data_IF_192624718329
#
_entry.id   IF_192624718329
#
_cell.length_a   1.000
_cell.length_b   1.000
_cell.length_c   1.000
_cell.angle_alpha   90.00
_cell.angle_beta   90.00
_cell.angle_gamma   90.00
#
_symmetry.space_group_name_H-M   'P 1'
#
loop_
_entity.id
_entity.type
_entity.pdbx_description
1 polymer ?
#
# COMPACT_ATOMS: atom_id res chain seq x y z
N UNK A 1 15.00 10.14 4.46
CA UNK A 1 13.28 9.88 5.06
C UNK A 1 13.08 8.52 4.37
N UNK A 2 12.79 7.54 5.67
CA UNK A 2 11.97 6.31 4.49
C UNK A 2 10.69 6.63 4.25
N UNK A 3 10.19 6.56 2.84
CA UNK A 3 9.16 6.72 2.37
C UNK A 3 8.31 5.59 2.67
N UNK A 4 6.77 5.46 2.78
CA UNK A 4 6.21 4.22 3.32
C UNK A 4 5.84 3.57 1.73
N UNK A 5 6.60 3.02 1.19
CA UNK A 5 5.29 1.40 0.44
C UNK A 5 5.40 0.59 1.75
N UNK A 6 3.48 0.74 2.05
CA UNK A 6 2.99 -0.13 3.29
C UNK A 6 3.21 -1.72 2.95
N UNK A 7 4.21 -1.58 2.36
CA UNK A 7 4.46 -3.33 2.42
C UNK A 7 5.74 -4.20 2.56
N UNK A 8 5.55 -5.15 2.76
CA UNK A 8 6.52 -5.98 4.08
C UNK A 8 7.79 -6.31 3.16
N UNK A 9 7.37 -6.26 1.73
CA UNK A 9 8.23 -6.45 0.52
C UNK A 9 7.72 -5.16 -0.66
N UNK A 10 8.42 -4.24 -0.82
CA UNK A 10 8.22 -3.08 -1.42
C UNK A 10 8.78 -3.70 -2.94
N UNK A 11 8.38 -3.32 -4.25
CA UNK A 11 9.34 -3.42 -5.48
C UNK A 11 10.40 -2.56 -5.05
N UNK A 12 11.81 -3.36 -5.70
CA UNK A 12 12.91 -2.82 -5.64
C UNK A 12 13.15 -1.34 -6.63
N UNK A 13 12.37 -0.90 -7.07
CA UNK A 13 11.58 0.56 -7.84
C UNK A 13 13.06 1.63 -7.50
N UNK A 14 12.48 1.80 -6.06
CA UNK A 14 13.19 3.26 -5.47
C UNK A 14 14.63 3.28 -5.66
N UNK A 15 15.36 1.86 -5.61
CA UNK A 15 16.39 1.64 -4.96
C UNK A 15 17.52 1.36 -6.41
N UNK A 16 16.40 1.32 -7.82
CA UNK A 16 17.22 1.92 -8.99
C UNK A 16 17.68 3.19 -9.46
N UNK A 17 17.64 4.43 -8.71
CA UNK A 17 18.46 5.49 -9.04
C UNK A 17 19.78 5.70 -9.26
N UNK A 18 19.76 5.57 -10.59
CA UNK A 18 21.14 5.58 -11.40
C UNK A 18 21.86 5.10 -12.45
N UNK A 19 20.70 4.16 -13.09
CA UNK A 19 21.11 3.79 -14.24
C UNK A 19 21.80 2.72 -14.14
N UNK A 20 21.51 1.70 -15.69
CA UNK A 20 22.49 0.15 -15.12
C UNK A 20 23.84 0.25 -14.01
N UNK A 21 23.55 0.51 -12.66
CA UNK A 21 24.38 -0.77 -11.95
C UNK A 21 24.57 -1.83 -11.32
N UNK A 22 25.20 -2.41 -12.34
CA UNK A 22 26.07 -3.51 -12.08
C UNK A 22 25.55 -4.49 -10.61
N UNK A 23 25.28 -4.09 -9.63
CA UNK A 23 24.72 -4.48 -8.19
C UNK A 23 23.33 -5.49 -8.35
N UNK A 24 22.33 -4.87 -9.23
CA UNK A 24 20.91 -5.15 -9.22
C UNK A 24 21.01 -6.58 -10.91
N UNK A 25 21.72 -6.82 -11.37
CA UNK A 25 21.92 -7.94 -12.22
C UNK A 25 20.78 -7.88 -13.34
N UNK A 26 20.64 -6.75 -14.17
CA UNK A 26 20.05 -7.23 -15.42
C UNK A 26 21.80 -8.06 -16.37
N UNK A 27 20.95 -9.58 -16.65
CA UNK A 27 21.98 -10.29 -16.89
C UNK A 27 22.74 -9.80 -18.41
N UNK A 28 23.66 -9.69 -18.85
CA UNK A 28 23.99 -9.27 -19.85
C UNK A 28 23.39 -9.98 -21.31
N UNK A 29 22.55 -9.07 -22.14
CA UNK A 29 21.48 -10.29 -23.19
C UNK A 29 20.12 -9.98 -22.74
N UNK A 30 19.71 -8.77 -21.28
CA UNK A 30 18.16 -9.02 -22.02
C UNK A 30 17.63 -8.03 -22.67
N UNK A 31 16.81 -8.34 -23.29
CA UNK A 31 16.01 -7.82 -24.56
C UNK A 31 15.65 -6.25 -24.23
N UNK A 32 15.85 -5.07 -24.60
CA UNK A 32 15.65 -4.08 -24.04
C UNK A 32 14.06 -3.61 -24.17
N UNK A 33 13.47 -3.46 -23.34
CA UNK A 33 12.04 -3.21 -23.68
C UNK A 33 11.92 -1.99 -24.57
N UNK A 34 11.15 -2.30 -25.57
CA UNK A 34 10.66 -0.99 -26.46
C UNK A 34 9.93 -0.12 -25.99
N UNK A 35 10.55 0.65 -24.97
CA UNK A 35 9.07 2.07 -23.96
C UNK A 35 9.39 3.20 -24.79
N UNK A 36 8.51 3.93 -25.19
CA UNK A 36 7.83 5.32 -25.96
C UNK A 36 8.23 6.17 -25.02
N UNK A 37 9.00 6.66 -25.13
CA UNK A 37 9.16 7.89 -24.26
C UNK A 37 8.08 9.18 -23.78
N UNK A 38 7.38 9.13 -25.07
CA UNK A 38 5.94 10.29 -24.66
C UNK A 38 5.38 9.08 -23.77
N UNK A 39 5.41 7.75 -23.76
CA UNK A 39 4.45 6.96 -22.88
C UNK A 39 4.82 7.04 -21.27
N UNK A 40 5.94 6.48 -21.28
CA UNK A 40 6.44 6.74 -19.98
C UNK A 40 6.14 8.42 -19.27
N UNK A 41 6.08 9.66 -20.00
CA UNK A 41 6.31 10.35 -19.40
C UNK A 41 4.95 10.41 -19.10
N UNK A 42 3.42 10.42 -19.74
CA UNK A 42 1.92 9.89 -19.76
C UNK A 42 1.91 9.36 -18.25
N UNK A 43 2.31 7.76 -18.22
CA UNK A 43 2.33 7.09 -17.31
C UNK A 43 2.79 8.12 -15.91
N UNK A 44 4.28 8.66 -15.93
CA UNK A 44 4.82 9.47 -14.77
C UNK A 44 3.95 10.60 -14.53
N UNK A 45 3.04 10.92 -15.41
CA UNK A 45 1.98 11.93 -14.73
C UNK A 45 0.78 11.53 -14.46
N UNK A 46 0.37 10.32 -15.03
CA UNK A 46 -0.99 9.97 -14.32
C UNK A 46 -0.25 9.06 -12.94
N UNK A 47 0.71 8.54 -12.72
CA UNK A 47 0.84 8.12 -11.33
C UNK A 47 0.94 9.66 -10.24
N UNK A 48 1.51 10.69 -10.68
CA UNK A 48 1.17 11.97 -9.92
C UNK A 48 -0.17 12.43 -9.98
N UNK A 49 -0.83 12.17 -10.53
CA UNK A 49 -2.25 12.73 -10.66
C UNK A 49 -3.00 11.99 -9.55
N UNK A 50 -2.79 10.93 -9.87
CA UNK A 50 -3.12 9.48 -8.34
C UNK A 50 -2.61 10.09 -7.14
N UNK A 51 -1.35 10.49 -7.11
CA UNK A 51 -0.22 10.43 -6.10
C UNK A 51 0.74 11.39 -6.18
N UNK A 52 0.63 12.55 -5.78
CA UNK A 52 1.55 13.67 -6.03
C UNK A 52 2.91 13.48 -5.42
N UNK A 53 3.60 12.69 -4.85
CA UNK A 53 4.59 12.29 -3.72
C UNK A 53 4.76 10.78 -4.29
N UNK A 54 4.22 10.38 -5.26
CA UNK A 54 4.85 9.11 -5.93
C UNK A 54 6.37 9.28 -6.55
N UNK A 55 7.17 8.34 -6.27
CA UNK A 55 8.44 8.76 -6.80
C UNK A 55 8.16 8.47 -8.97
N UNK A 56 9.24 9.39 -9.68
CA UNK A 56 9.38 9.81 -10.71
C UNK A 56 9.82 8.35 -11.25
N UNK A 57 9.17 7.97 -12.28
CA UNK A 57 9.15 6.92 -13.22
C UNK A 57 10.10 7.53 -14.74
N UNK A 58 10.89 6.76 -14.67
CA UNK A 58 12.18 6.70 -16.19
C UNK A 58 12.53 5.67 -16.83
N UNK A 59 12.94 5.65 -17.58
CA UNK A 59 13.10 4.43 -18.80
C UNK A 59 14.19 3.68 -18.19
N UNK A 60 15.44 3.93 -17.80
CA UNK A 60 16.12 3.30 -16.98
C UNK A 60 15.80 2.41 -16.29
N UNK A 61 15.01 3.44 -14.95
CA UNK A 61 14.32 2.10 -14.17
C UNK A 61 13.29 1.61 -14.42
N UNK A 62 12.27 1.79 -15.30
CA UNK A 62 11.65 0.36 -15.70
C UNK A 62 12.66 -0.85 -16.43
N UNK A 63 13.43 -0.57 -17.17
CA UNK A 63 14.41 -1.72 -17.70
C UNK A 63 15.04 -2.82 -16.33
N UNK A 64 15.19 -1.77 -15.96
CA UNK A 64 15.74 -2.51 -14.17
C UNK A 64 14.54 -3.25 -13.57
N UNK A 65 13.66 -2.73 -13.48
CA UNK A 65 12.70 -3.47 -12.87
C UNK A 65 12.51 -4.63 -13.49
N UNK A 66 12.39 -4.27 -14.79
CA UNK A 66 11.86 -5.85 -15.75
C UNK A 66 12.63 -6.70 -15.67
N UNK A 67 14.01 -6.04 -15.85
CA UNK A 67 15.18 -7.04 -15.81
C UNK A 67 15.56 -8.08 -14.55
N UNK A 68 14.80 -7.34 -13.06
CA UNK A 68 14.61 -7.79 -12.03
C UNK A 68 14.10 -8.70 -11.45
N UNK A 69 12.79 -8.40 -12.46
CA UNK A 69 11.15 -9.55 -12.36
C UNK A 69 12.03 -10.88 -13.19
N UNK A 70 12.05 -10.71 -13.88
CA UNK A 70 12.92 -11.55 -15.25
C UNK A 70 14.22 -12.45 -14.89
N UNK A 71 14.86 -11.40 -13.40
CA UNK A 71 15.91 -12.58 -13.31
C UNK A 71 15.03 -13.82 -11.85
N UNK A 72 14.35 -13.65 -11.62
CA UNK A 72 13.36 -14.41 -10.36
C UNK A 72 12.78 -15.83 -11.01
N UNK A 73 12.84 -16.68 -10.26
CA UNK A 73 11.75 -18.06 -11.02
C UNK A 73 10.34 -17.47 -11.46
N UNK A 74 10.27 -18.32 -12.58
CA UNK A 74 8.74 -17.76 -12.62
C UNK A 74 7.30 -17.77 -11.91
N UNK A 75 7.80 -18.94 -10.91
CA UNK A 75 6.29 -19.16 -10.00
C UNK A 75 6.63 -18.11 -9.01
N UNK A 76 7.75 -17.48 -8.67
CA UNK A 76 7.83 -16.16 -7.54
C UNK A 76 7.55 -14.51 -8.35
N UNK A 77 7.95 -14.64 -10.12
CA UNK A 77 7.59 -13.55 -10.25
C UNK A 77 6.45 -13.15 -10.71
N UNK A 78 5.20 -14.24 -10.52
CA UNK A 78 3.90 -14.29 -10.87
C UNK A 78 2.95 -13.79 -9.42
N UNK A 79 4.43 -14.69 -8.46
CA UNK A 79 3.42 -14.18 -6.91
C UNK A 79 4.14 -12.82 -6.71
N UNK A 80 4.72 -12.28 -7.48
CA UNK A 80 5.26 -10.96 -6.78
C UNK A 80 3.88 -10.08 -7.67
N UNK A 81 3.73 -10.37 -8.63
CA UNK A 81 2.68 -9.78 -9.67
C UNK A 81 1.44 -9.72 -8.81
N UNK A 82 0.84 -10.95 -8.69
CA UNK A 82 -0.25 -11.57 -8.51
C UNK A 82 -0.97 -10.57 -6.78
N UNK A 83 0.38 -10.69 -6.24
CA UNK A 83 0.16 -10.03 -4.21
C UNK A 83 -0.15 -8.68 -4.77
N UNK A 84 0.12 -7.76 -5.84
CA UNK A 84 0.12 -6.54 -6.07
C UNK A 84 -1.28 -6.29 -6.45
N UNK A 85 -1.72 -7.18 -7.57
CA UNK A 85 -2.79 -6.58 -8.40
C UNK A 85 -3.69 -7.31 -7.23
N UNK A 86 -3.96 -7.76 -6.74
CA UNK A 86 -4.57 -8.35 -5.32
C UNK A 86 -5.18 -7.25 -5.13
N UNK A 87 -4.41 -6.04 -5.01
CA UNK A 87 -4.81 -4.60 -4.42
C UNK A 87 -5.62 -3.82 -4.97
N UNK A 88 -5.78 -4.16 -6.63
CA UNK A 88 -7.00 -3.56 -7.33
C UNK A 88 -8.20 -4.51 -7.46
N UNK A 89 -8.51 -5.77 -7.10
CA UNK A 89 -9.52 -6.19 -6.53
C UNK A 89 -10.03 -5.70 -5.19
N UNK A 90 -9.56 -5.18 -4.22
CA UNK A 90 -10.12 -5.01 -3.54
C UNK A 90 -10.00 -3.25 -3.59
N UNK A 91 -9.91 -2.77 -4.14
CA UNK A 91 -10.43 -1.51 -5.14
C UNK A 91 -11.61 -1.44 -5.49
N UNK A 92 -11.73 -2.45 -6.53
CA UNK A 92 -12.97 -2.73 -7.28
C UNK A 92 -14.15 -3.21 -6.41
N UNK A 93 -13.62 -4.60 -5.36
CA UNK A 93 -14.80 -4.58 -4.43
C UNK A 93 -15.37 -3.52 -3.82
N UNK A 94 -14.75 -2.30 -3.14
CA UNK A 94 -14.47 -1.20 -2.44
C UNK A 94 -15.69 -0.54 -3.53
N UNK A 95 -15.38 0.00 -5.00
CA UNK A 95 -16.47 0.45 -5.51
C UNK A 95 -17.88 -0.24 -5.59
N UNK A 96 -17.61 -1.72 -5.83
CA UNK A 96 -18.87 -2.44 -5.92
C UNK A 96 -19.70 -2.90 -4.45
N UNK A 97 -19.33 -2.28 -3.68
CA UNK A 97 -19.79 -2.46 -2.32
C UNK A 97 -20.79 -0.76 -1.82
N UNK A 98 -22.38 -1.41 -1.91
CA UNK A 98 -23.10 -0.40 -2.19
C UNK A 98 -23.49 0.13 -0.65
N UNK A 99 -22.72 -0.86 0.12
CA UNK A 99 -23.08 -0.32 1.80
C UNK A 99 -21.49 0.50 2.11
N UNK A 100 -20.71 0.97 1.50
CA UNK A 100 -19.30 1.69 1.54
C UNK A 100 -19.81 2.64 0.74
N UNK A 101 -19.14 3.99 1.36
CA UNK A 101 -19.68 5.26 0.92
C UNK A 101 -17.91 6.07 1.03
N UNK A 102 -16.75 5.17 0.12
CA UNK A 102 -16.18 6.12 -0.45
C UNK A 102 -16.32 7.40 -0.84
N UNK A 103 -16.02 8.97 -0.63
CA UNK A 103 -16.04 9.40 -0.98
C UNK A 103 -15.23 10.00 -2.55
N UNK A 104 -16.45 10.62 -3.03
CA UNK A 104 -16.09 11.41 -4.48
C UNK A 104 -14.66 11.69 -5.12
N UNK A 105 -13.63 12.15 -4.43
CA UNK A 105 -12.47 12.05 -4.90
C UNK A 105 -11.34 11.22 -5.03
N UNK A 106 -12.17 9.95 -3.78
CA UNK A 106 -11.21 8.54 -3.96
C UNK A 106 -11.94 7.71 -5.03
N UNK A 107 -13.15 7.71 -4.83
CA UNK A 107 -13.73 6.94 -6.20
C UNK A 107 -13.10 7.44 -7.38
N UNK A 108 -13.34 9.07 -7.67
CA UNK A 108 -12.76 9.39 -9.02
C UNK A 108 -10.89 8.84 -9.46
N UNK A 109 -10.18 8.64 -8.54
CA UNK A 109 -8.75 8.29 -8.38
C UNK A 109 -8.59 6.94 -8.59
N UNK A 110 -9.70 5.72 -8.21
CA UNK A 110 -10.09 4.55 -8.39
C UNK A 110 -10.30 4.12 -9.63
N UNK A 111 -11.64 5.11 -10.35
CA UNK A 111 -11.78 5.01 -11.54
C UNK A 111 -10.83 5.20 -12.40
N UNK A 112 -10.12 6.06 -12.23
CA UNK A 112 -9.05 6.77 -12.99
C UNK A 112 -7.51 5.51 -12.73
N UNK A 113 -7.10 5.16 -12.50
CA UNK A 113 -6.27 3.64 -11.96
C UNK A 113 -7.01 2.77 -12.96
N UNK A 114 -8.50 2.28 -12.60
CA UNK A 114 -8.66 0.90 -13.59
C UNK A 114 -8.67 1.32 -14.62
N UNK A 115 -9.55 2.37 -15.22
CA UNK A 115 -9.29 2.92 -16.95
C UNK A 115 -7.91 3.16 -17.28
N UNK A 116 -7.17 2.97 -16.71
CA UNK A 116 -5.13 2.67 -17.37
C UNK A 116 -5.30 1.33 -17.33
N UNK A 117 -5.57 0.54 -16.75
CA UNK A 117 -5.25 -1.45 -16.74
C UNK A 117 -6.27 -1.73 -17.77
N UNK A 118 -7.67 -1.34 -17.92
CA UNK A 118 -7.93 -1.84 -18.90
C UNK A 118 -7.87 -1.46 -20.17
N UNK A 119 -6.75 -0.19 -20.80
CA UNK A 119 -6.17 -0.15 -21.98
C UNK A 119 -5.81 -1.39 -22.40
N UNK A 120 -5.90 -1.50 -24.03
CA UNK A 120 -5.33 -2.59 -24.56
C UNK A 120 -3.44 -1.58 -25.26
N UNK A 121 -3.91 -0.56 -24.85
CA UNK A 121 -2.25 0.23 -25.99
C UNK A 121 -1.74 0.80 -24.19
N UNK A 122 -1.38 0.46 -23.18
CA UNK A 122 -0.69 0.87 -21.94
C UNK A 122 0.49 0.97 -22.03
N UNK A 123 1.63 1.38 -21.19
CA UNK A 123 3.04 1.56 -21.46
C UNK A 123 4.13 0.62 -21.31
N UNK A 124 3.36 -1.12 -21.14
CA UNK A 124 4.15 -1.89 -21.64
C UNK A 124 3.05 -3.18 -22.15
N UNK A 125 3.10 -3.44 -23.74
CA UNK A 125 2.01 -4.31 -24.68
C UNK A 125 1.40 -5.49 -23.93
N UNK A 126 0.67 -5.94 -22.97
CA UNK A 126 -0.19 -7.11 -22.85
C UNK A 126 0.75 -8.86 -23.26
N UNK A 127 0.95 -8.51 -24.83
CA UNK A 127 0.93 -9.84 -25.23
C UNK A 127 2.47 -10.29 -25.04
N UNK A 128 3.59 -9.10 -23.76
CA UNK A 128 4.91 -9.71 -23.80
C UNK A 128 4.36 -10.60 -22.35
N UNK A 129 5.02 -11.48 -22.42
CA UNK A 129 4.54 -12.55 -20.92
C UNK A 129 5.25 -12.02 -19.84
N UNK A 130 4.56 -12.14 -18.33
CA UNK A 130 4.81 -11.56 -17.69
C UNK A 130 5.10 -10.01 -17.70
N UNK A 131 5.42 -9.28 -18.18
CA UNK A 131 6.34 -8.17 -18.47
C UNK A 131 4.75 -7.28 -18.77
N UNK A 132 3.73 -7.65 -19.60
CA UNK A 132 2.55 -6.90 -19.74
C UNK A 132 1.88 -6.75 -18.83
N UNK A 133 2.20 -7.01 -17.41
CA UNK A 133 1.33 -6.18 -16.23
C UNK A 133 2.28 -5.96 -15.57
N UNK A 134 3.36 -5.62 -15.85
CA UNK A 134 4.58 -4.59 -14.92
C UNK A 134 4.28 -3.29 -14.42
N UNK A 135 3.69 -2.36 -15.56
CA UNK A 135 2.87 -1.54 -15.36
C UNK A 135 1.58 -1.36 -14.59
N UNK A 136 0.99 -1.93 -14.97
CA UNK A 136 0.11 -2.21 -13.71
C UNK A 136 0.09 -2.58 -12.52
N UNK A 137 1.03 -3.16 -12.47
CA UNK A 137 1.79 -4.08 -10.77
C UNK A 137 2.66 -2.42 -10.48
N UNK A 138 3.54 -1.27 -11.06
CA UNK A 138 3.62 -0.16 -11.15
C UNK A 138 2.94 0.96 -10.30
N UNK A 139 2.12 0.98 -10.97
CA UNK A 139 1.28 1.77 -11.22
C UNK A 139 0.33 1.78 -9.85
N UNK A 140 -0.37 0.41 -9.28
CA UNK A 140 -1.02 0.26 -8.28
C UNK A 140 0.56 0.39 -7.08
N UNK A 141 1.03 -0.12 -6.93
CA UNK A 141 2.23 -0.03 -5.97
C UNK A 141 2.50 1.34 -5.54
N UNK A 142 2.56 2.17 -6.62
CA UNK A 142 3.19 4.15 -6.59
C UNK A 142 2.05 4.36 -6.22
N UNK A 143 1.21 4.60 -6.27
CA UNK A 143 -0.31 5.19 -5.96
C UNK A 143 -0.88 4.22 -4.67
N UNK A 144 -0.45 3.11 -4.28
CA UNK A 144 -1.56 2.67 -3.05
C UNK A 144 -1.62 3.85 -2.17
N UNK A 145 0.32 4.55 -1.59
CA UNK A 145 -0.52 4.84 -0.27
C UNK A 145 -1.58 6.19 -0.43
N UNK A 146 -2.03 6.46 -1.74
CA UNK A 146 -3.60 7.55 -1.78
C UNK A 146 -4.57 6.69 -1.62
N UNK A 147 -4.26 5.74 -1.53
CA UNK A 147 -5.56 4.55 -1.29
C UNK A 147 -5.57 3.64 -0.21
N UNK A 148 -4.58 3.52 0.59
CA UNK A 148 -4.14 3.03 1.69
C UNK A 148 -4.88 2.81 3.05
N UNK A 149 -5.52 4.11 3.06
CA UNK A 149 -6.17 4.39 4.29
C UNK A 149 -7.89 4.50 3.93
N UNK A 150 -8.15 4.24 3.20
CA UNK A 150 -9.50 4.09 2.66
C UNK A 150 -9.67 2.27 2.26
N UNK A 151 -9.12 1.47 1.78
CA UNK A 151 -8.77 0.14 2.07
C UNK A 151 -8.51 -0.84 3.22
N UNK A 152 -7.91 -0.11 3.93
CA UNK A 152 -7.89 -0.18 5.36
C UNK A 152 -9.19 -0.85 5.97
N UNK A 153 -9.73 0.84 6.15
CA UNK A 153 -10.92 0.66 6.79
C UNK A 153 -11.97 0.28 6.10
N UNK A 154 -12.19 0.07 4.85
CA UNK A 154 -13.09 -1.25 3.61
C UNK A 154 -13.11 -2.59 4.42
N UNK A 155 -11.66 -2.93 4.51
CA UNK A 155 -11.06 -3.91 4.92
C UNK A 155 -11.90 -4.59 6.49
N UNK A 156 -11.66 -3.14 7.25
CA UNK A 156 -12.32 -3.37 9.18
C UNK A 156 -13.42 -3.22 8.89
N UNK A 157 -14.37 -2.51 7.89
CA UNK A 157 -16.26 -3.10 7.72
C UNK A 157 -16.60 -4.10 7.12
N UNK A 158 -15.85 -4.54 6.42
CA UNK A 158 -15.85 -6.00 5.66
C UNK A 158 -15.76 -7.18 6.78
N UNK A 159 -14.88 -6.82 7.77
CA UNK A 159 -14.65 -7.96 9.39
C UNK A 159 -15.52 -7.89 9.63
N UNK A 160 -15.81 -6.72 10.35
CA UNK A 160 -17.12 -6.10 10.72
C UNK A 160 -18.30 -6.26 10.90
N UNK A 161 -18.68 -6.53 9.47
CA UNK A 161 -20.05 -7.39 9.20
C UNK A 161 -20.17 -8.63 9.06
N UNK A 162 -18.92 -9.49 8.62
CA UNK A 162 -18.34 -11.18 8.98
C UNK A 162 -18.80 -11.57 10.33
N UNK A 163 -17.86 -11.08 11.49
CA UNK A 163 -18.20 -11.03 12.92
C UNK A 163 -19.40 -10.63 13.46
N UNK A 164 -20.01 -9.29 13.64
CA UNK A 164 -21.03 -8.82 13.84
C UNK A 164 -22.32 -9.29 13.51
N UNK A 165 -22.75 -9.09 12.25
CA UNK A 165 -23.76 -9.74 11.71
C UNK A 165 -24.80 -8.46 11.94
N UNK A 166 -24.57 -7.15 11.71
CA UNK A 166 -25.09 -6.59 12.05
C UNK A 166 -26.81 -6.32 11.05
N UNK A 167 -28.11 -6.32 11.24
CA UNK A 167 -28.83 -6.11 10.90
C UNK A 167 -29.05 -4.95 10.27
N UNK A 168 -30.24 -4.60 9.31
CA UNK A 168 -30.68 -3.32 8.71
C UNK A 168 -30.20 -3.31 7.28
N UNK A 169 -30.23 -1.89 6.73
CA UNK A 169 -30.19 -1.74 5.70
C UNK A 169 -28.60 -1.39 5.50
N UNK A 170 -27.99 -1.51 4.43
CA UNK A 170 -26.26 -0.94 4.23
C UNK A 170 -26.11 0.07 5.00
N UNK A 171 -26.63 1.33 5.08
CA UNK A 171 -26.55 2.61 5.87
C UNK A 171 -26.22 2.36 7.07
N UNK A 172 -27.49 1.55 7.28
CA UNK A 172 -27.77 1.51 8.83
C UNK A 172 -26.48 0.41 9.89
N UNK A 173 -25.66 -0.92 8.77
CA UNK A 173 -24.62 -1.41 9.30
C UNK A 173 -23.56 -0.90 9.00
N UNK A 174 -23.23 0.21 8.38
CA UNK A 174 -22.29 1.49 8.06
C UNK A 174 -22.51 2.25 9.40
N UNK A 175 -23.29 2.54 9.77
CA UNK A 175 -23.78 3.67 10.59
C UNK A 175 -23.48 2.39 12.10
N UNK A 176 -23.86 1.37 12.15
CA UNK A 176 -23.24 0.52 13.85
C UNK A 176 -21.99 0.39 13.51
N UNK A 177 -21.00 0.26 12.68
CA UNK A 177 -19.42 -0.01 12.30
C UNK A 177 -18.98 1.47 12.95
N UNK A 178 -19.77 2.57 12.36
CA UNK A 178 -18.71 3.85 12.99
C UNK A 178 -19.04 3.72 14.11
N UNK A 179 -20.26 3.72 15.34
CA UNK A 179 -20.68 3.66 16.34
C UNK A 179 -19.35 3.25 16.66
N UNK A 180 -19.40 1.70 16.73
CA UNK A 180 -18.76 1.04 17.44
C UNK A 180 -17.05 1.09 17.58
N UNK A 181 -16.57 1.77 16.14
CA UNK A 181 -14.92 2.12 16.25
C UNK A 181 -14.73 3.38 17.10
N UNK A 182 -15.77 4.60 16.81
CA UNK A 182 -15.79 5.34 17.57
C UNK A 182 -15.74 5.49 19.14
N UNK A 183 -16.39 4.25 19.80
CA UNK A 183 -16.20 3.88 21.35
C UNK A 183 -15.29 3.26 21.25
N UNK A 184 -14.68 2.21 20.65
CA UNK A 184 -13.73 2.02 20.70
C UNK A 184 -11.98 2.84 20.77
N UNK A 185 -11.79 3.99 20.06
CA UNK A 185 -11.23 5.11 20.14
C UNK A 185 -11.32 5.63 20.85
N UNK A 186 -12.49 5.96 21.79
CA UNK A 186 -12.36 6.83 22.75
C UNK A 186 -11.95 5.97 24.04
N UNK A 187 -12.67 4.79 24.08
CA UNK A 187 -11.72 3.92 24.79
C UNK A 187 -10.18 3.93 25.03
N UNK A 188 -9.51 3.51 23.79
CA UNK A 188 -7.88 3.62 23.62
C UNK A 188 -7.74 4.90 24.00
N UNK A 189 -7.91 6.21 23.85
CA UNK A 189 -7.88 7.37 24.20
C UNK A 189 -7.78 7.52 26.13
N UNK A 190 -8.84 7.35 26.64
CA UNK A 190 -8.73 6.71 27.93
C UNK A 190 -7.42 6.34 28.23
N UNK A 191 -7.76 4.85 27.86
CA UNK A 191 -6.94 3.92 28.40
C UNK A 191 -5.30 4.47 28.50
N UNK A 192 -4.61 5.27 27.26
CA UNK A 192 -3.73 5.99 27.50
C UNK A 192 -3.70 7.16 28.28
N UNK A 193 -4.43 8.31 28.20
CA UNK A 193 -4.43 8.48 29.75
C UNK A 193 -4.41 8.19 30.46
N UNK A 194 -5.15 7.45 31.47
CA UNK A 194 -4.90 6.58 32.16
C UNK A 194 -3.42 5.95 32.29
N UNK A 195 -2.67 5.21 31.80
CA UNK A 195 -1.50 4.97 31.68
C UNK A 195 -0.26 6.12 31.95
N UNK A 196 -0.69 7.07 31.10
CA UNK A 196 0.46 8.61 30.90
C UNK A 196 0.06 9.06 32.98
N UNK A 197 -1.00 9.01 33.47
CA UNK A 197 -1.36 9.56 34.45
C UNK A 197 -0.66 8.32 35.50
N UNK A 198 -0.71 6.96 35.60
CA UNK A 198 0.24 5.75 36.16
C UNK A 198 1.55 6.46 36.22
N UNK A 199 2.18 6.26 35.15
CA UNK A 199 3.50 6.76 34.53
C UNK A 199 4.12 8.14 35.37
N UNK A 200 3.26 8.79 35.39
CA UNK A 200 3.41 10.52 35.97
C UNK A 200 3.27 10.15 37.61
N UNK A 201 2.64 9.58 38.07
CA UNK A 201 2.03 9.48 39.50
C UNK A 201 3.27 8.26 39.93
N UNK A 202 4.02 7.45 39.32
CA UNK A 202 5.18 6.72 39.78
C UNK A 202 6.77 7.01 39.88
N UNK A 203 6.88 8.19 40.17
CA UNK A 203 7.99 9.18 39.78
C UNK A 203 8.31 10.13 41.45
N UNK A 204 8.06 9.45 42.59
CA UNK A 204 8.75 9.52 43.96
C UNK A 204 9.60 8.29 44.03
N UNK A 205 11.16 8.46 44.22
CA UNK A 205 11.91 7.89 44.45
C UNK A 205 11.85 8.02 46.19
N UNK A 206 11.26 7.45 46.92
CA UNK A 206 11.55 7.56 48.46
C UNK A 206 13.04 7.03 48.56
N UNK A 207 13.57 7.88 48.99
CA UNK A 207 14.57 7.68 49.44
C UNK A 207 16.06 6.49 49.27
N UNK A 208 17.36 6.77 49.63
CA UNK A 208 18.66 5.82 49.77
C UNK A 208 17.96 4.37 51.10
N UNK A 209 17.28 2.87 49.87
CA UNK A 209 17.69 1.81 50.80
C UNK A 209 18.72 1.80 51.79
N UNK A 210 18.70 1.81 53.01
CA UNK A 210 19.28 1.27 54.04
C UNK A 210 19.75 -0.20 54.09
N UNK A 211 21.10 -0.17 53.30
CA UNK A 211 20.57 -1.95 54.11
C UNK A 211 21.45 -2.61 55.00
N UNK A 212 20.94 -2.24 56.33
CA UNK A 212 21.73 -2.90 57.30
C UNK A 212 21.96 -4.33 57.81
N UNK A 213 23.06 -4.49 57.35
CA UNK A 213 23.54 -5.53 57.46
C UNK A 213 24.05 -6.02 58.86
N UNK A 214 23.66 -7.20 59.41
CA UNK A 214 23.89 -8.02 60.66
C UNK A 214 23.45 -9.09 60.59
N UNK A 215 24.22 -10.36 60.35
CA UNK A 215 24.37 -11.00 61.88
C UNK A 215 25.84 -11.47 61.97
N UNK A 216 25.96 -11.10 63.82
CA UNK A 216 27.63 -12.24 64.15
C UNK A 216 28.74 -11.68 64.01
#
# INVERSE_FOLDING_TARGET
MPHPTPTDHPLPFEHFRGGLTDALGAPAGFPEIALSGPAVVHFDELVHELYPDAARVDQPRLQQLAAWLLSLPEDEAYAELDARLSRMDELRALLDDGAWDADDATRMRINKLLAYVDREDDLIPDRLPLLGRLDDVLLIELAWPAFAQEANEYRDFCDYRQSEHPAGTPEEQRNAWLRDRLAEIELMRMSTRIEDIHFANGRTPEGPLRVTGSPL
#
